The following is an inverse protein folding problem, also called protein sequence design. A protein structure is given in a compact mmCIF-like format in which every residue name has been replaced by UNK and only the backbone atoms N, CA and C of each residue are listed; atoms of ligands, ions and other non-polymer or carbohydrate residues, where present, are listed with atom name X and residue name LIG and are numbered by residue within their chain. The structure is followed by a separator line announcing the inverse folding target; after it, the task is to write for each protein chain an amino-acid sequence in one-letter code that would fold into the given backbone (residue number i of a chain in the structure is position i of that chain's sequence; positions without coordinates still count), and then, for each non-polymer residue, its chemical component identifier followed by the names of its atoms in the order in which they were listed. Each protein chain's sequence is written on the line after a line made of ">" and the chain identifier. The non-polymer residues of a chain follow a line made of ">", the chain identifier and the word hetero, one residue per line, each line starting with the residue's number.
data_IF_002238089008
#
_entry.id   IF_002238089008
#
_cell.length_a   1.000
_cell.length_b   1.000
_cell.length_c   1.000
_cell.angle_alpha   90.00
_cell.angle_beta   90.00
_cell.angle_gamma   90.00
#
_symmetry.space_group_name_H-M   'P 1'
#
loop_
_entity.id
_entity.type
_entity.pdbx_description
1 polymer ?
#
# COMPACT_ATOMS: atom_id res chain seq x y z
N UNK A 1 1.37 29.83 -3.55
CA UNK A 1 1.26 27.98 -3.84
C UNK A 1 2.23 27.85 -4.79
N UNK A 2 3.20 28.63 -5.83
CA UNK A 2 4.55 28.34 -6.32
C UNK A 2 5.31 27.98 -5.30
N UNK A 3 5.99 28.62 -4.55
CA UNK A 3 6.98 27.75 -3.97
C UNK A 3 6.74 26.43 -3.00
N UNK A 4 5.26 25.75 -2.78
CA UNK A 4 5.17 24.25 -2.70
C UNK A 4 5.21 23.38 -3.78
N UNK A 5 5.35 23.63 -5.01
CA UNK A 5 5.64 22.98 -6.28
C UNK A 5 6.91 23.08 -6.72
N UNK A 6 7.73 23.81 -6.47
CA UNK A 6 8.92 23.81 -6.01
C UNK A 6 10.07 23.17 -5.29
N UNK A 7 9.18 22.68 -3.73
CA UNK A 7 9.86 21.71 -3.22
C UNK A 7 9.19 20.44 -2.98
N UNK A 8 8.73 19.90 -4.36
CA UNK A 8 7.90 18.98 -4.34
C UNK A 8 9.00 17.96 -5.47
N UNK A 9 9.54 16.79 -5.13
CA UNK A 9 10.29 16.25 -5.58
C UNK A 9 9.95 14.99 -6.29
N UNK A 10 9.83 15.32 -7.32
CA UNK A 10 9.50 14.68 -8.99
C UNK A 10 9.98 13.79 -8.98
N UNK A 11 11.53 14.08 -8.84
CA UNK A 11 12.56 13.29 -9.35
C UNK A 11 12.72 12.26 -8.39
N UNK A 12 12.73 12.48 -7.21
CA UNK A 12 12.57 11.37 -5.81
C UNK A 12 11.26 10.32 -6.07
N UNK A 13 10.09 10.99 -6.33
CA UNK A 13 8.75 10.09 -6.89
C UNK A 13 8.84 9.01 -8.23
N UNK A 14 9.77 9.83 -8.97
CA UNK A 14 9.72 9.22 -10.27
C UNK A 14 10.66 8.23 -10.13
N UNK A 15 11.49 7.79 -9.45
CA UNK A 15 12.36 6.73 -8.97
C UNK A 15 11.96 5.91 -8.43
N UNK A 16 10.89 6.43 -7.20
CA UNK A 16 10.40 5.80 -6.17
C UNK A 16 9.16 4.57 -7.32
N UNK A 17 8.66 5.30 -8.11
CA UNK A 17 7.32 4.74 -8.98
C UNK A 17 7.95 3.72 -9.71
N UNK A 18 9.43 4.23 -10.52
CA UNK A 18 9.80 3.05 -11.37
C UNK A 18 10.36 2.33 -10.56
N UNK A 19 11.39 2.49 -9.06
CA UNK A 19 11.58 1.31 -8.53
C UNK A 19 10.53 0.50 -7.82
N UNK A 20 9.46 0.66 -7.68
CA UNK A 20 7.86 -0.39 -7.11
C UNK A 20 7.61 -0.84 -8.33
N UNK A 21 7.38 -0.39 -9.51
CA UNK A 21 7.04 -0.99 -11.03
C UNK A 21 7.93 -1.71 -11.08
N UNK A 22 9.29 -1.92 -11.38
CA UNK A 22 10.37 -2.89 -11.45
C UNK A 22 9.77 -4.62 -10.49
N UNK A 23 9.68 -3.57 -9.19
CA UNK A 23 9.37 -4.64 -8.13
C UNK A 23 8.59 -5.61 -8.17
N UNK A 24 6.71 -4.79 -8.29
CA UNK A 24 5.74 -5.53 -8.64
C UNK A 24 5.67 -6.23 -9.92
N UNK A 25 6.73 -5.67 -11.04
CA UNK A 25 6.38 -6.59 -12.52
C UNK A 25 7.29 -8.10 -12.08
N UNK A 26 8.56 -8.11 -11.64
CA UNK A 26 8.75 -9.29 -11.32
C UNK A 26 8.27 -10.41 -10.19
N UNK A 27 7.61 -9.66 -9.56
CA UNK A 27 6.38 -10.44 -8.34
C UNK A 27 5.43 -11.04 -8.85
N UNK A 28 4.68 -10.22 -10.00
CA UNK A 28 3.37 -10.24 -10.65
C UNK A 28 3.78 -11.68 -11.42
N UNK A 29 4.91 -11.71 -12.62
CA UNK A 29 5.25 -12.84 -13.25
C UNK A 29 6.16 -13.83 -12.91
N UNK A 30 6.88 -13.75 -11.83
CA UNK A 30 8.01 -14.40 -10.96
C UNK A 30 7.20 -15.70 -10.96
N UNK A 31 6.93 -16.58 -11.12
CA UNK A 31 6.37 -18.40 -11.26
C UNK A 31 5.27 -18.47 -11.32
N UNK A 32 4.39 -17.80 -11.54
CA UNK A 32 2.65 -17.65 -12.85
C UNK A 32 3.35 -17.94 -14.25
N UNK A 33 3.71 -16.90 -14.89
CA UNK A 33 3.93 -16.38 -16.34
C UNK A 33 5.40 -16.98 -17.21
N UNK A 34 6.38 -17.05 -15.98
CA UNK A 34 7.45 -17.54 -16.36
C UNK A 34 8.13 -17.82 -15.31
N UNK A 35 9.43 -18.90 -15.42
CA UNK A 35 10.13 -19.15 -14.57
C UNK A 35 11.02 -18.39 -14.31
N UNK A 36 11.01 -18.12 -12.70
CA UNK A 36 12.22 -17.33 -12.10
C UNK A 36 13.29 -17.41 -12.47
N UNK A 37 14.11 -17.66 -13.24
CA UNK A 37 15.14 -18.18 -14.11
C UNK A 37 14.81 -17.44 -15.28
N UNK A 38 14.05 -16.34 -15.48
CA UNK A 38 14.46 -15.47 -16.98
C UNK A 38 14.32 -14.87 -16.43
N UNK A 39 15.98 -14.18 -17.51
CA UNK A 39 16.52 -12.97 -17.17
C UNK A 39 15.80 -11.90 -17.54
N UNK A 40 14.48 -11.68 -17.87
CA UNK A 40 13.61 -10.48 -17.54
C UNK A 40 13.30 -10.36 -16.16
N UNK A 41 13.08 -11.16 -15.28
CA UNK A 41 12.36 -11.60 -14.06
C UNK A 41 13.99 -10.91 -13.05
N UNK A 42 14.95 -11.37 -13.64
CA UNK A 42 16.04 -10.94 -12.89
C UNK A 42 16.56 -9.21 -13.23
N UNK A 43 16.39 -9.14 -14.71
CA UNK A 43 16.16 -7.84 -15.17
C UNK A 43 15.78 -6.09 -14.22
N UNK A 44 14.84 -6.85 -14.06
CA UNK A 44 13.51 -6.02 -13.28
C UNK A 44 14.18 -6.09 -11.88
N UNK A 45 14.51 -6.89 -10.86
CA UNK A 45 14.86 -7.11 -9.57
C UNK A 45 16.30 -6.48 -9.32
N UNK A 46 16.98 -6.45 -10.69
CA UNK A 46 18.51 -5.94 -10.32
C UNK A 46 17.87 -4.45 -10.96
N UNK A 47 17.55 -4.00 -11.69
CA UNK A 47 16.53 -2.50 -11.74
C UNK A 47 15.94 -1.85 -10.83
N UNK A 48 15.56 -2.66 -9.85
CA UNK A 48 14.51 -2.28 -8.80
C UNK A 48 16.23 -1.79 -7.64
N UNK A 49 16.94 -3.02 -7.41
CA UNK A 49 17.77 -2.17 -6.73
C UNK A 49 18.67 -1.19 -6.81
N UNK A 50 18.75 -0.90 -8.37
CA UNK A 50 19.32 0.17 -8.90
C UNK A 50 18.71 1.56 -8.49
N UNK A 51 17.62 1.43 -8.75
CA UNK A 51 16.83 2.61 -8.81
C UNK A 51 16.56 2.77 -7.15
N UNK A 52 16.29 2.14 -5.93
CA UNK A 52 16.19 2.03 -5.09
C UNK A 52 17.79 2.42 -4.34
N UNK A 53 18.82 2.27 -4.68
CA UNK A 53 19.81 2.65 -4.51
C UNK A 53 20.33 4.41 -5.06
N UNK A 54 19.52 4.72 -6.20
CA UNK A 54 19.48 6.13 -6.94
C UNK A 54 18.40 6.85 -5.86
N UNK A 55 17.71 6.51 -5.87
CA UNK A 55 16.53 7.10 -4.91
C UNK A 55 16.89 7.37 -3.81
N UNK A 56 17.79 6.51 -2.80
CA UNK A 56 18.40 6.72 -0.96
C UNK A 56 19.54 8.07 -1.63
N UNK A 57 20.18 7.42 -2.31
CA UNK A 57 21.29 8.72 -2.43
C UNK A 57 20.66 9.53 -3.13
N UNK A 58 19.77 10.22 -3.76
CA UNK A 58 18.90 11.70 -4.23
C UNK A 58 18.24 11.82 -2.65
N UNK A 59 17.57 11.07 -1.87
CA UNK A 59 17.18 11.87 -0.67
C UNK A 59 17.97 11.93 0.36
N UNK A 60 19.33 11.20 0.24
CA UNK A 60 20.42 11.87 1.25
C UNK A 60 20.86 13.26 0.88
N UNK A 61 21.17 13.27 -0.43
CA UNK A 61 21.29 14.41 -1.25
C UNK A 61 20.39 15.99 -0.69
N UNK A 62 19.60 15.78 -0.75
CA UNK A 62 18.48 16.99 -0.57
C UNK A 62 17.93 17.22 1.16
N UNK A 63 18.21 16.22 1.59
CA UNK A 63 18.22 15.95 3.26
C UNK A 63 16.85 16.77 3.63
N UNK A 64 16.45 18.18 4.01
CA UNK A 64 15.32 19.03 4.06
C UNK A 64 14.11 18.85 3.06
N UNK A 65 14.84 19.12 2.21
CA UNK A 65 13.62 19.07 0.86
C UNK A 65 13.19 17.55 -0.25
N UNK A 66 14.08 16.82 1.11
CA UNK A 66 13.47 15.57 0.49
C UNK A 66 12.21 14.87 0.52
N UNK A 67 11.86 14.33 -0.08
CA UNK A 67 10.23 13.97 0.04
C UNK A 67 9.91 13.30 1.51
N UNK A 68 10.85 12.23 1.84
CA UNK A 68 10.67 11.83 2.85
C UNK A 68 12.01 12.09 3.96
N UNK A 69 11.55 13.03 4.68
CA UNK A 69 13.12 13.23 5.54
C UNK A 69 13.56 12.47 6.64
N UNK A 70 14.49 12.18 6.63
CA UNK A 70 15.04 11.09 7.44
C UNK A 70 14.87 10.70 8.79
N UNK A 71 14.68 12.21 9.15
CA UNK A 71 14.34 12.54 10.63
C UNK A 71 12.46 12.25 10.69
N UNK A 72 11.85 12.42 10.05
CA UNK A 72 10.53 11.84 9.76
C UNK A 72 10.31 10.01 10.08
N UNK A 73 11.68 9.37 9.32
CA UNK A 73 10.82 7.97 8.66
C UNK A 73 11.89 7.42 9.96
N UNK A 74 12.39 8.19 10.40
CA UNK A 74 13.30 7.39 11.93
C UNK A 74 12.49 7.37 13.03
N UNK A 75 11.61 8.18 13.41
CA UNK A 75 10.83 7.86 14.20
C UNK A 75 9.93 6.83 14.24
N UNK A 76 9.98 6.04 15.36
CA UNK A 76 9.30 4.99 15.80
C UNK A 76 8.13 5.16 15.94
N UNK A 77 7.36 6.09 15.70
CA UNK A 77 5.86 6.54 15.73
C UNK A 77 5.31 5.88 14.13
N UNK A 78 6.66 6.52 13.18
CA UNK A 78 6.51 6.64 11.75
C UNK A 78 6.11 5.18 11.66
N UNK A 79 7.33 4.37 11.86
CA UNK A 79 7.25 3.06 11.78
C UNK A 79 6.86 1.96 12.09
N UNK A 80 5.77 2.14 13.39
CA UNK A 80 5.06 1.95 13.63
C UNK A 80 3.58 2.17 13.05
N UNK A 81 2.95 2.64 12.37
CA UNK A 81 2.23 3.81 11.81
C UNK A 81 2.14 2.63 10.27
N UNK A 82 3.77 2.38 9.48
CA UNK A 82 3.75 1.89 8.54
C UNK A 82 4.09 0.41 8.36
N UNK A 83 3.97 -0.43 9.69
CA UNK A 83 3.71 -1.36 10.07
C UNK A 83 2.17 -1.91 10.21
N UNK A 84 1.83 -0.75 10.47
CA UNK A 84 0.17 -0.91 10.73
C UNK A 84 -0.40 -1.19 10.05
N UNK A 85 -0.17 -0.01 8.75
CA UNK A 85 -0.14 0.11 7.82
C UNK A 85 -0.19 -1.10 6.36
N UNK A 86 1.05 -1.61 6.20
CA UNK A 86 0.71 -2.93 5.72
C UNK A 86 0.16 -3.90 6.34
N UNK A 87 -0.06 -4.57 7.58
CA UNK A 87 -0.79 -5.29 8.41
C UNK A 87 -2.17 -4.87 7.82
N UNK A 88 -2.83 -4.21 7.94
CA UNK A 88 -3.96 -3.60 7.84
C UNK A 88 -4.48 -3.84 5.88
N UNK A 89 -3.42 -3.49 5.10
CA UNK A 89 -3.56 -3.58 3.77
C UNK A 89 -3.58 -5.34 3.66
N UNK A 90 -2.49 -5.88 3.91
CA UNK A 90 -3.00 -7.32 3.90
C UNK A 90 -4.16 -7.65 4.25
N UNK A 91 -4.82 -7.57 5.52
CA UNK A 91 -6.26 -8.35 6.01
C UNK A 91 -7.28 -7.61 4.67
N UNK A 92 -6.77 -6.66 4.30
CA UNK A 92 -8.17 -6.12 3.49
C UNK A 92 -8.20 -6.94 2.00
N UNK A 93 -6.64 -7.04 1.57
CA UNK A 93 -6.70 -7.15 0.52
C UNK A 93 -7.02 -9.15 0.43
N UNK A 94 -6.73 -9.65 1.21
CA UNK A 94 -7.02 -11.03 1.50
C UNK A 94 -8.60 -11.35 1.83
N UNK A 95 -9.38 -10.12 2.28
CA UNK A 95 -11.06 -10.25 1.93
C UNK A 95 -11.12 -10.23 0.52
N UNK A 96 -10.60 -9.33 -0.23
CA UNK A 96 -11.34 -8.70 -1.81
C UNK A 96 -11.08 -10.15 -2.51
N UNK A 97 -9.62 -10.98 -1.90
CA UNK A 97 -9.59 -12.10 -3.38
C UNK A 97 -10.68 -13.13 -2.54
N UNK A 98 -10.81 -13.27 -1.44
CA UNK A 98 -11.40 -15.08 -0.56
C UNK A 98 -12.68 -14.54 -0.87
N UNK A 99 -13.49 -13.34 -0.27
CA UNK A 99 -15.02 -13.19 -0.73
C UNK A 99 -15.21 -13.48 -1.55
N UNK A 100 -15.00 -13.45 -3.30
CA UNK A 100 -15.58 -13.52 -4.44
C UNK A 100 -15.31 -14.56 -4.42
N UNK A 101 -14.08 -15.73 -4.20
CA UNK A 101 -14.22 -16.60 -4.22
C UNK A 101 -15.50 -17.61 -3.84
N UNK A 102 -14.80 -17.47 -2.45
CA UNK A 102 -16.02 -18.13 -1.30
C UNK A 102 -17.60 -18.25 -1.83
N UNK A 103 -18.14 -17.04 -2.58
CA UNK A 103 -19.47 -17.11 -2.73
C UNK A 103 -19.79 -17.58 -4.04
N UNK A 104 -18.95 -17.15 -5.39
CA UNK A 104 -19.08 -18.72 -6.03
C UNK A 104 -18.18 -19.89 -5.77
N UNK A 105 -17.44 -20.06 -5.33
CA UNK A 105 -17.11 -21.48 -4.86
C UNK A 105 -17.96 -22.50 -3.67
N UNK A 106 -18.31 -21.72 -3.12
CA UNK A 106 -18.73 -22.15 -1.78
C UNK A 106 -20.61 -22.12 -1.95
N UNK A 107 -20.96 -20.80 -2.37
CA UNK A 107 -22.53 -20.47 -2.09
C UNK A 107 -23.04 -20.66 -3.68
N UNK A 108 -22.37 -21.03 -4.70
CA UNK A 108 -22.74 -21.85 -5.65
C UNK A 108 -23.43 -19.99 -6.42
N UNK A 109 -23.59 -18.94 -5.79
CA UNK A 109 -23.61 -17.90 -6.59
C UNK A 109 -23.65 -17.45 -8.21
N UNK A 110 -24.34 -17.09 -8.74
CA UNK A 110 -23.89 -16.40 -9.98
C UNK A 110 -22.90 -15.29 -9.76
N UNK A 111 -21.84 -15.02 -10.65
CA UNK A 111 -20.87 -13.81 -10.80
C UNK A 111 -21.64 -12.74 -10.57
N UNK A 112 -22.72 -12.45 -10.91
CA UNK A 112 -23.61 -11.00 -11.32
C UNK A 112 -24.21 -10.91 -9.35
N UNK A 113 -24.51 -11.84 -8.90
CA UNK A 113 -24.81 -11.40 -7.61
C UNK A 113 -23.69 -10.95 -6.44
N UNK A 114 -22.66 -12.28 -6.68
CA UNK A 114 -21.44 -11.91 -5.88
C UNK A 114 -20.63 -10.65 -5.88
N UNK A 115 -20.58 -9.95 -7.48
CA UNK A 115 -20.33 -8.13 -8.22
C UNK A 115 -21.25 -7.43 -7.35
N UNK A 116 -22.72 -7.82 -6.83
CA UNK A 116 -23.48 -6.65 -6.64
C UNK A 116 -22.82 -6.80 -4.75
N UNK A 117 -23.12 -7.87 -3.90
CA UNK A 117 -22.55 -8.34 -2.87
C UNK A 117 -21.26 -7.34 -2.59
N UNK A 118 -20.09 -7.75 -3.83
CA UNK A 118 -19.13 -6.82 -3.20
C UNK A 118 -18.74 -5.58 -3.55
N UNK A 119 -19.56 -5.12 -4.58
CA UNK A 119 -19.90 -3.43 -4.54
C UNK A 119 -20.31 -3.38 -2.85
N UNK A 120 -21.46 -4.00 -2.66
CA UNK A 120 -21.81 -3.27 -1.05
C UNK A 120 -20.60 -3.32 0.33
N UNK A 121 -19.95 -4.41 0.42
CA UNK A 121 -18.76 -4.62 0.78
C UNK A 121 -17.35 -3.27 0.75
N UNK A 122 -17.47 -2.89 -0.54
CA UNK A 122 -15.94 -1.77 -0.97
C UNK A 122 -16.79 -0.52 -0.49
N UNK A 123 -18.25 -0.23 -0.53
CA UNK A 123 -19.05 0.82 -0.27
C UNK A 123 -18.89 1.26 1.08
N UNK A 124 -19.44 -0.03 2.07
CA UNK A 124 -18.77 -0.17 3.26
C UNK A 124 -17.72 0.42 3.91
N UNK A 125 -16.27 0.13 3.20
CA UNK A 125 -15.46 -0.02 3.43
C UNK A 125 -14.53 1.28 2.99
N UNK A 126 -15.02 1.68 2.25
CA UNK A 126 -14.57 3.53 1.66
C UNK A 126 -15.76 4.34 2.93
N UNK A 127 -16.93 3.86 2.94
CA UNK A 127 -18.00 4.91 4.56
C UNK A 127 -16.54 4.96 5.28
N UNK A 128 -16.58 3.73 5.81
CA UNK A 128 -15.75 3.49 7.00
C UNK A 128 -14.45 4.53 7.16
N UNK A 129 -13.27 4.12 6.07
CA UNK A 129 -12.16 5.23 6.05
C UNK A 129 -12.68 6.47 5.60
N UNK A 130 -13.20 7.29 4.81
CA UNK A 130 -13.72 8.01 5.19
C UNK A 130 -14.00 9.22 6.80
N UNK A 131 -14.83 8.22 7.55
CA UNK A 131 -14.99 8.59 9.29
C UNK A 131 -14.18 8.52 9.73
N UNK A 132 -13.20 7.40 9.67
CA UNK A 132 -12.09 6.93 10.32
C UNK A 132 -11.35 8.23 9.87
N UNK A 133 -10.64 8.33 8.72
CA UNK A 133 -10.24 9.96 8.40
C UNK A 133 -10.32 11.22 8.82
N UNK A 134 -11.48 11.42 8.98
CA UNK A 134 -12.27 12.83 9.45
C UNK A 134 -12.52 12.34 10.97
N UNK A 135 -12.22 11.39 11.05
CA UNK A 135 -12.28 11.78 13.18
C UNK A 135 -10.75 11.91 13.12
N UNK A 136 -9.75 11.17 12.72
CA UNK A 136 -8.49 11.29 13.30
C UNK A 136 -7.86 12.19 12.61
N UNK A 137 -8.86 13.39 11.71
CA UNK A 137 -8.34 14.64 11.62
C UNK A 137 -9.24 15.82 12.35
N UNK A 138 -10.01 15.49 13.14
CA UNK A 138 -10.68 16.24 14.14
C UNK A 138 -10.04 15.97 15.41
N UNK A 139 -9.72 14.52 16.11
CA UNK A 139 -9.34 14.69 17.35
C UNK A 139 -7.83 14.92 17.30
N UNK A 140 -7.17 14.52 16.19
CA UNK A 140 -5.52 14.81 16.37
C UNK A 140 -4.55 13.45 17.09
N UNK A 141 -4.78 12.71 17.43
CA UNK A 141 -5.14 11.36 17.96
C UNK A 141 -5.05 10.02 17.30
N UNK A 142 -3.97 9.71 16.19
CA UNK A 142 -4.06 8.43 15.51
C UNK A 142 -4.06 6.93 16.27
N UNK A 143 -3.55 7.11 17.77
CA UNK A 143 -3.67 6.03 18.55
C UNK A 143 -4.80 5.10 18.27
N UNK A 144 -6.07 6.03 19.25
CA UNK A 144 -7.15 5.36 19.75
C UNK A 144 -7.83 4.82 18.56
N UNK A 145 -8.16 5.46 16.85
CA UNK A 145 -8.25 4.75 15.84
C UNK A 145 -7.49 3.35 15.58
N UNK A 146 -6.51 3.68 15.57
CA UNK A 146 -5.44 2.24 15.09
C UNK A 146 -5.72 0.81 15.91
N UNK A 147 -6.18 0.72 17.27
CA UNK A 147 -7.09 -0.14 18.02
C UNK A 147 -8.07 -0.34 18.20
N UNK A 148 -8.98 0.70 17.72
CA UNK A 148 -10.46 0.31 16.87
C UNK A 148 -10.37 -0.70 16.26
N UNK A 149 -9.47 -0.09 15.17
CA UNK A 149 -10.01 -0.88 13.96
C UNK A 149 -9.23 -2.28 13.89
N UNK A 150 -7.81 -2.62 14.36
CA UNK A 150 -7.90 -4.27 14.81
C UNK A 150 -9.09 -4.89 15.59
N UNK A 151 -9.70 -3.92 16.85
CA UNK A 151 -10.60 -4.89 17.46
C UNK A 151 -11.92 -5.26 16.55
N UNK A 152 -12.19 -4.52 16.02
CA UNK A 152 -13.34 -4.76 14.48
C UNK A 152 -12.58 -5.62 13.94
N UNK A 153 -11.86 -5.48 13.05
CA UNK A 153 -11.37 -6.56 12.48
C UNK A 153 -11.10 -8.12 12.58
N UNK A 154 -10.72 -8.19 14.20
CA UNK A 154 -10.51 -9.56 15.15
C UNK A 154 -12.14 -10.12 15.23
N UNK A 155 -12.82 -9.24 15.18
CA UNK A 155 -14.44 -9.27 15.41
C UNK A 155 -15.34 -9.89 14.77
N UNK A 156 -14.84 -9.55 13.46
CA UNK A 156 -15.49 -9.90 11.85
C UNK A 156 -14.76 -11.32 11.45
N UNK A 157 -13.79 -12.02 12.07
CA UNK A 157 -13.73 -13.68 11.88
C UNK A 157 -14.53 -14.02 12.31
#
# INVERSE_FOLDING_TARGET
>A
MQQKLQHMDFLGAGLLIGAMTCLLLALKDGGINSPWSNSNNWGCLVGFGLLIICFVAVEFKRKDEAMIPFRIAAQRTVAASCLFTVFVNMAIDTHIYYLPIHFQAVRGTTAEQSGIRMLTYLCSNILTTVVSGAGVSRFGYYVPFMWTCGIVFIASY
#
